data_IF_993736921113
#
_entry.id   IF_993736921113
#
_cell.length_a   1.000
_cell.length_b   1.000
_cell.length_c   1.000
_cell.angle_alpha   90.00
_cell.angle_beta   90.00
_cell.angle_gamma   90.00
#
_symmetry.space_group_name_H-M   'P 1'
#
loop_
_entity.id
_entity.type
_entity.pdbx_description
1 polymer ?
#
# COMPACT_ATOMS: atom_id res chain seq x y z
N UNK A 1 39.46 -54.50 18.18
CA UNK A 1 40.78 -54.43 17.23
C UNK A 1 40.84 -52.90 16.91
N UNK A 2 41.65 -52.04 17.79
CA UNK A 2 43.44 -51.78 18.20
C UNK A 2 44.22 -51.47 16.81
N UNK A 3 44.66 -50.07 16.99
CA UNK A 3 45.63 -49.92 16.71
C UNK A 3 46.16 -48.44 17.67
N UNK A 4 46.89 -47.64 18.27
CA UNK A 4 47.34 -46.38 18.44
C UNK A 4 48.99 -46.82 17.74
N UNK A 5 49.33 -45.33 17.54
CA UNK A 5 50.29 -44.93 17.94
C UNK A 5 50.88 -43.87 17.87
N UNK A 6 51.50 -42.71 18.66
CA UNK A 6 51.90 -42.33 18.89
C UNK A 6 53.33 -42.14 18.64
N UNK A 7 53.68 -40.46 18.33
CA UNK A 7 55.35 -40.39 18.74
C UNK A 7 55.57 -38.52 18.81
N UNK A 8 56.37 -38.48 19.69
CA UNK A 8 56.96 -37.28 20.26
C UNK A 8 58.57 -36.96 19.69
N UNK A 9 58.82 -35.92 19.80
CA UNK A 9 60.23 -35.47 20.17
C UNK A 9 60.81 -33.98 19.37
N UNK A 10 60.35 -33.05 20.36
CA UNK A 10 61.41 -32.02 21.06
C UNK A 10 63.03 -32.02 20.49
N UNK A 11 63.54 -30.38 21.10
CA UNK A 11 64.65 -29.60 20.81
C UNK A 11 64.88 -28.71 19.30
N UNK A 12 65.20 -27.76 19.83
CA UNK A 12 66.31 -27.29 20.92
C UNK A 12 65.90 -25.52 20.11
N UNK A 13 66.35 -24.22 21.71
CA UNK A 13 66.78 -22.99 21.14
C UNK A 13 67.54 -22.79 20.29
N UNK A 14 68.15 -22.07 19.76
CA UNK A 14 69.27 -20.67 19.82
C UNK A 14 68.89 -19.62 19.10
N UNK A 15 69.58 -18.86 20.46
CA UNK A 15 69.41 -16.90 20.67
C UNK A 15 70.08 -16.22 19.20
N UNK A 16 70.02 -15.48 18.54
CA UNK A 16 71.14 -14.64 18.42
C UNK A 16 70.63 -12.91 18.16
N UNK A 17 71.38 -12.08 19.19
CA UNK A 17 70.76 -10.76 18.90
C UNK A 17 71.71 -9.87 17.63
N UNK A 18 71.14 -9.33 17.34
CA UNK A 18 71.50 -7.84 17.14
C UNK A 18 70.78 -7.13 15.37
N UNK A 19 70.30 -5.42 15.81
CA UNK A 19 70.39 -4.39 16.46
C UNK A 19 69.51 -4.03 14.59
N UNK A 20 69.28 -2.46 15.14
CA UNK A 20 68.83 -1.18 14.52
C UNK A 20 68.85 -0.93 13.16
N UNK A 21 67.84 -0.83 12.75
CA UNK A 21 68.06 0.45 11.34
C UNK A 21 66.42 0.65 11.46
N UNK A 22 66.46 1.33 11.47
CA UNK A 22 64.72 2.48 11.75
C UNK A 22 65.00 2.65 9.45
N UNK A 23 63.70 2.36 8.95
CA UNK A 23 63.42 3.53 7.89
C UNK A 23 62.16 2.95 7.39
N UNK A 24 61.77 4.26 7.70
CA UNK A 24 60.36 4.52 7.17
C UNK A 24 59.84 4.60 5.87
N UNK A 25 59.04 3.62 5.80
CA UNK A 25 58.48 3.70 4.23
C UNK A 25 56.63 3.99 3.95
N UNK A 26 56.76 5.12 4.11
CA UNK A 26 55.08 5.79 3.62
C UNK A 26 54.57 4.74 2.97
N UNK A 27 53.40 3.63 3.00
CA UNK A 27 52.58 2.93 2.70
C UNK A 27 51.31 4.31 2.56
N UNK A 28 51.63 4.30 1.25
CA UNK A 28 49.97 5.37 0.42
C UNK A 28 48.98 3.78 0.53
N UNK A 29 48.05 4.15 1.34
CA UNK A 29 46.78 3.67 1.30
C UNK A 29 45.67 3.93 0.63
N UNK A 30 46.27 3.38 -0.93
CA UNK A 30 44.82 3.56 -2.02
C UNK A 30 43.45 3.09 -1.41
N UNK A 31 42.59 3.70 -0.72
CA UNK A 31 41.51 3.59 -0.10
C UNK A 31 40.89 3.66 -1.60
N UNK A 32 39.90 2.52 -2.16
CA UNK A 32 39.50 2.27 -3.40
C UNK A 32 37.46 2.72 -2.55
N UNK A 33 37.67 4.11 -2.47
CA UNK A 33 36.07 4.09 -2.23
C UNK A 33 35.00 3.70 -3.15
N UNK A 34 34.16 2.68 -2.87
CA UNK A 34 33.43 2.02 -3.29
C UNK A 34 31.84 2.99 -2.66
N UNK A 35 31.72 3.98 -3.85
CA UNK A 35 30.66 5.16 -4.19
C UNK A 35 29.52 3.80 -3.82
N UNK A 36 28.98 3.25 -2.68
CA UNK A 36 27.47 2.41 -2.74
C UNK A 36 26.34 3.61 -2.56
N UNK A 37 25.77 3.63 -3.79
CA UNK A 37 24.70 4.24 -4.14
C UNK A 37 24.00 4.43 -2.98
N UNK A 38 23.84 5.88 -2.02
CA UNK A 38 22.23 5.73 -0.88
C UNK A 38 21.54 5.19 -1.85
N UNK A 39 20.69 4.71 -0.78
CA UNK A 39 19.01 5.00 -1.21
C UNK A 39 18.81 6.08 -0.55
N UNK A 40 18.06 6.78 -1.62
CA UNK A 40 17.32 8.04 -1.48
C UNK A 40 16.53 7.92 -0.44
N UNK A 41 16.90 7.95 0.40
CA UNK A 41 15.73 8.63 2.28
C UNK A 41 15.19 9.82 1.34
N UNK A 42 13.98 9.67 0.89
CA UNK A 42 12.85 10.87 1.18
C UNK A 42 12.82 11.31 2.45
N UNK A 43 13.09 12.43 2.21
CA UNK A 43 13.31 13.75 3.41
C UNK A 43 12.00 14.24 3.52
N UNK A 44 11.62 13.66 4.77
CA UNK A 44 10.14 14.52 4.89
C UNK A 44 9.89 15.62 4.76
N UNK A 45 11.38 16.66 5.04
CA UNK A 45 11.41 17.57 5.13
C UNK A 45 10.34 18.48 3.33
N UNK A 46 10.60 17.50 2.45
CA UNK A 46 10.18 17.67 1.16
C UNK A 46 8.36 18.40 0.92
N UNK A 47 8.07 17.75 2.25
CA UNK A 47 6.23 17.91 2.34
C UNK A 47 5.83 18.40 3.19
N UNK A 48 4.23 19.04 3.22
CA UNK A 48 3.83 19.94 4.33
C UNK A 48 2.31 18.98 4.55
N UNK A 49 2.00 18.30 5.81
CA UNK A 49 0.96 17.71 5.89
C UNK A 49 -0.33 18.80 5.74
N UNK A 50 -0.91 18.63 4.93
CA UNK A 50 -2.33 19.76 4.61
C UNK A 50 -3.77 18.89 4.86
N UNK A 51 -3.36 17.54 5.62
CA UNK A 51 -5.24 17.28 5.44
C UNK A 51 -4.63 16.00 6.35
N UNK A 52 -5.15 15.46 7.36
CA UNK A 52 -4.85 13.78 7.73
C UNK A 52 -6.23 13.25 8.94
N UNK A 53 -6.93 11.90 8.74
CA UNK A 53 -7.16 11.64 9.74
C UNK A 53 -6.30 10.77 10.56
N UNK A 54 -6.37 10.57 11.81
CA UNK A 54 -5.73 9.66 12.95
C UNK A 54 -6.63 9.02 13.85
N UNK A 55 -7.32 8.51 12.74
CA UNK A 55 -9.07 7.58 13.43
C UNK A 55 -8.96 7.51 14.96
N UNK A 56 -8.73 8.93 15.50
CA UNK A 56 -8.83 9.19 17.32
C UNK A 56 -10.30 8.76 17.48
N UNK A 57 -10.77 7.89 18.83
CA UNK A 57 -11.85 8.20 19.62
C UNK A 57 -12.20 7.27 20.07
N UNK A 58 -13.65 6.65 20.90
CA UNK A 58 -13.58 5.62 21.42
C UNK A 58 -13.85 4.83 20.38
N UNK A 59 -13.78 3.20 21.44
CA UNK A 59 -14.27 2.35 20.73
C UNK A 59 -15.81 2.24 20.14
N UNK A 60 -16.30 1.67 18.87
CA UNK A 60 -17.54 1.62 18.19
C UNK A 60 -18.27 3.23 17.25
N UNK A 61 -17.28 3.90 17.70
CA UNK A 61 -17.31 4.91 17.66
C UNK A 61 -17.34 5.55 15.63
N UNK A 62 -18.39 5.91 14.90
CA UNK A 62 -17.97 6.12 13.58
C UNK A 62 -17.17 7.21 13.22
N UNK A 63 -16.45 7.29 11.91
CA UNK A 63 -16.13 7.85 11.36
C UNK A 63 -16.31 9.18 11.05
N UNK A 64 -15.42 10.25 11.43
CA UNK A 64 -16.15 11.83 10.82
C UNK A 64 -16.29 11.93 9.86
N UNK A 65 -17.78 12.17 9.88
CA UNK A 65 -18.46 12.42 8.70
C UNK A 65 -18.29 14.06 7.70
N UNK A 66 -17.34 14.74 8.71
CA UNK A 66 -16.96 16.09 7.99
C UNK A 66 -15.91 15.58 7.09
N UNK A 67 -15.12 14.60 6.99
CA UNK A 67 -13.86 13.54 5.89
C UNK A 67 -14.29 12.60 5.38
N UNK A 68 -15.44 11.81 5.96
CA UNK A 68 -16.03 10.77 5.60
C UNK A 68 -17.67 10.42 4.73
N UNK A 69 -17.75 9.80 4.07
CA UNK A 69 -19.11 9.37 3.60
C UNK A 69 -18.86 8.08 3.14
N UNK A 70 -20.36 7.53 3.31
CA UNK A 70 -20.39 5.45 2.77
C UNK A 70 -20.52 5.24 1.85
N UNK A 71 -19.86 4.70 0.77
CA UNK A 71 -21.00 3.92 0.03
C UNK A 71 -21.63 2.25 1.02
N UNK A 72 -22.55 2.33 -0.02
CA UNK A 72 -23.51 1.29 0.62
C UNK A 72 -24.28 0.48 -0.20
N UNK A 73 -24.58 -0.56 0.39
CA UNK A 73 -25.19 -1.71 -0.62
C UNK A 73 -24.54 -2.37 -1.72
N UNK A 74 -24.71 -3.06 -2.58
CA UNK A 74 -23.82 -4.05 -4.01
C UNK A 74 -23.47 -3.36 -4.86
N UNK A 75 -23.62 -2.22 -5.35
CA UNK A 75 -23.29 -1.21 -6.34
C UNK A 75 -25.09 -1.17 -7.28
N UNK A 76 -25.77 -2.20 -6.91
CA UNK A 76 -26.92 -2.08 -7.93
C UNK A 76 -27.81 -0.66 -8.34
N UNK A 77 -27.56 0.19 -7.41
CA UNK A 77 -28.27 1.39 -6.88
C UNK A 77 -27.59 2.64 -7.91
N UNK A 78 -26.39 2.31 -8.14
CA UNK A 78 -25.77 3.02 -9.07
C UNK A 78 -24.86 2.48 -10.22
N UNK A 79 -25.39 1.35 -10.64
CA UNK A 79 -25.16 0.87 -11.99
C UNK A 79 -24.64 -0.14 -12.11
N UNK A 80 -23.20 -0.50 -11.33
CA UNK A 80 -22.74 -1.13 -11.23
C UNK A 80 -22.68 -2.64 -10.30
N UNK A 81 -23.74 -3.31 -10.57
CA UNK A 81 -23.83 -4.30 -9.44
C UNK A 81 -22.23 -5.27 -9.33
N UNK A 82 -22.17 -5.66 -8.25
CA UNK A 82 -21.29 -6.48 -7.45
C UNK A 82 -20.10 -5.60 -7.60
N UNK A 83 -20.24 -3.71 -7.85
CA UNK A 83 -19.14 -2.61 -7.57
C UNK A 83 -18.33 -2.71 -9.09
N UNK A 84 -19.06 -3.44 -10.09
CA UNK A 84 -18.14 -3.80 -11.82
C UNK A 84 -17.37 -4.76 -11.58
N UNK A 85 -17.38 -5.46 -10.14
CA UNK A 85 -16.29 -7.03 -10.08
C UNK A 85 -16.23 -8.15 -9.85
N UNK A 86 -17.72 -8.08 -9.59
CA UNK A 86 -18.71 -9.10 -9.28
C UNK A 86 -18.26 -9.60 -7.63
N UNK A 87 -17.82 -8.52 -7.18
CA UNK A 87 -17.65 -8.42 -5.22
C UNK A 87 -18.86 -8.89 -4.52
N UNK A 88 -19.08 -9.75 -3.59
CA UNK A 88 -19.85 -10.75 -3.12
C UNK A 88 -19.93 -10.05 -2.10
N UNK A 89 -19.71 -8.56 -1.37
CA UNK A 89 -20.24 -7.84 -0.41
C UNK A 89 -21.25 -6.74 -0.64
N UNK A 90 -21.94 -6.91 0.43
CA UNK A 90 -22.72 -5.59 0.92
C UNK A 90 -22.23 -4.82 1.52
N UNK A 91 -21.93 -3.01 0.68
CA UNK A 91 -21.72 -2.48 2.11
C UNK A 91 -22.90 -1.73 3.07
N UNK A 92 -22.36 -1.95 3.87
CA UNK A 92 -22.70 -1.08 5.14
C UNK A 92 -22.37 -0.03 6.10
N UNK A 93 -22.59 1.10 6.52
CA UNK A 93 -22.37 1.63 7.64
C UNK A 93 -22.55 1.46 9.07
N UNK A 94 -22.49 0.10 9.20
CA UNK A 94 -23.06 -0.68 10.34
C UNK A 94 -21.61 -0.95 11.32
N UNK A 95 -21.26 -0.53 12.39
CA UNK A 95 -20.56 -0.47 13.66
C UNK A 95 -19.66 -1.95 13.31
N UNK A 96 -20.31 -3.27 13.11
CA UNK A 96 -19.86 -4.38 13.21
C UNK A 96 -18.91 -4.52 11.86
N UNK A 97 -18.90 -3.83 10.81
CA UNK A 97 -18.09 -3.54 9.22
C UNK A 97 -17.36 -2.41 9.67
N UNK A 98 -17.71 -0.99 10.49
CA UNK A 98 -16.86 -0.37 10.06
C UNK A 98 -17.02 0.63 11.74
N UNK A 99 -15.90 0.86 12.33
CA UNK A 99 -15.63 1.58 13.51
C UNK A 99 -14.24 1.58 13.86
N UNK A 100 -14.52 2.93 14.62
CA UNK A 100 -12.82 3.11 15.24
C UNK A 100 -12.73 1.81 16.61
N UNK A 101 -11.99 1.29 17.25
CA UNK A 101 -11.57 0.75 17.67
C UNK A 101 -11.32 1.11 19.31
N UNK A 102 -10.90 2.33 19.38
CA UNK A 102 -10.68 2.52 20.57
C UNK A 102 -9.06 2.67 21.36
N UNK A 103 -8.25 2.81 19.64
CA UNK A 103 -6.43 2.75 20.09
C UNK A 103 -6.14 2.91 19.09
N UNK A 104 -7.13 4.25 18.67
CA UNK A 104 -6.41 5.47 17.28
C UNK A 104 -6.42 4.65 16.09
N UNK A 105 -7.13 3.65 15.41
CA UNK A 105 -7.51 2.83 14.36
C UNK A 105 -8.64 2.61 13.58
N UNK A 106 -8.89 3.02 12.59
CA UNK A 106 -10.47 2.55 11.96
C UNK A 106 -10.39 0.76 11.55
N UNK A 107 -11.14 0.13 12.13
CA UNK A 107 -11.39 -1.47 11.45
C UNK A 107 -12.46 -1.28 10.58
N UNK A 108 -12.15 -1.85 9.37
CA UNK A 108 -12.89 -2.42 8.59
C UNK A 108 -13.08 -4.07 8.61
N UNK A 109 -14.16 -4.33 8.90
CA UNK A 109 -14.35 -6.07 9.11
C UNK A 109 -15.71 -6.45 7.90
N UNK A 110 -15.03 -7.51 6.80
CA UNK A 110 -16.21 -8.33 6.46
C UNK A 110 -16.93 -9.58 7.39
N UNK A 111 -17.73 -9.59 7.27
CA UNK A 111 -18.77 -10.37 8.31
C UNK A 111 -19.47 -11.37 7.41
N UNK A 112 -20.48 -12.56 8.06
CA UNK A 112 -21.61 -13.02 7.14
C UNK A 112 -22.52 -12.30 6.96
N UNK A 113 -23.68 -12.05 6.58
CA UNK A 113 -24.63 -11.13 5.74
C UNK A 113 -25.60 -11.69 6.79
N UNK A 114 -26.39 -10.75 7.71
CA UNK A 114 -27.68 -11.36 8.42
C UNK A 114 -28.81 -11.73 7.27
N UNK A 115 -29.52 -12.45 8.16
CA UNK A 115 -30.55 -13.13 6.80
C UNK A 115 -31.09 -12.02 6.79
N UNK A 116 -32.12 -12.03 5.11
CA UNK A 116 -33.14 -11.07 4.97
C UNK A 116 -32.49 -10.30 3.69
N UNK A 117 -31.06 -10.32 3.74
CA UNK A 117 -30.10 -9.32 3.13
C UNK A 117 -30.39 -9.71 1.71
N UNK A 118 -30.55 -8.97 0.50
CA UNK A 118 -30.69 -9.53 -0.87
C UNK A 118 -29.38 -8.73 -1.63
N UNK A 119 -28.32 -9.47 -2.54
CA UNK A 119 -27.24 -8.90 -3.27
C UNK A 119 -28.04 -8.90 -4.81
N UNK A 120 -27.17 -8.72 -5.63
CA UNK A 120 -27.52 -8.50 -7.23
C UNK A 120 -27.52 -10.43 -7.89
N UNK A 121 -26.72 -11.37 -6.79
CA UNK A 121 -26.78 -12.93 -7.10
C UNK A 121 -27.92 -13.53 -5.71
N UNK A 122 -28.83 -12.80 -5.68
CA UNK A 122 -29.39 -13.55 -4.31
C UNK A 122 -29.64 -12.99 -3.05
N UNK A 123 -29.71 -14.06 -2.13
CA UNK A 123 -29.41 -13.73 -0.73
C UNK A 123 -27.63 -13.26 -0.29
N UNK A 124 -27.26 -12.42 0.14
CA UNK A 124 -26.32 -11.78 0.56
C UNK A 124 -25.20 -12.38 1.29
N UNK A 125 -24.07 -12.84 0.74
CA UNK A 125 -23.22 -13.99 1.66
C UNK A 125 -22.26 -13.25 2.66
N UNK A 126 -22.35 -12.13 2.42
CA UNK A 126 -21.13 -10.92 3.23
C UNK A 126 -21.63 -9.54 3.61
N UNK A 127 -21.33 -8.89 4.88
CA UNK A 127 -20.96 -7.12 4.73
C UNK A 127 -19.91 -6.85 5.17
N UNK A 128 -19.49 -5.51 4.51
CA UNK A 128 -18.16 -4.94 4.79
C UNK A 128 -18.66 -3.56 4.34
N UNK A 129 -17.39 -3.04 4.32
CA UNK A 129 -17.70 -1.28 4.46
C UNK A 129 -16.70 -0.79 3.75
N UNK A 130 -17.09 0.23 3.05
CA UNK A 130 -16.19 1.26 1.81
C UNK A 130 -16.68 2.78 2.17
N UNK A 131 -15.63 3.42 2.31
CA UNK A 131 -15.40 5.02 3.32
C UNK A 131 -14.83 5.24 1.43
N UNK A 132 -14.97 7.06 1.54
CA UNK A 132 -14.81 7.98 0.66
C UNK A 132 -14.40 9.30 1.36
N UNK A 133 -13.89 10.03 0.90
CA UNK A 133 -13.41 11.69 0.92
C UNK A 133 -14.42 12.45 0.09
N UNK A 134 -14.70 12.16 -0.54
CA UNK A 134 -15.77 12.58 -1.90
C UNK A 134 -16.75 13.72 -1.44
N UNK A 135 -17.11 14.63 -1.92
CA UNK A 135 -17.19 16.36 -1.33
C UNK A 135 -17.13 16.62 -0.35
N UNK A 136 -16.13 15.53 0.96
CA UNK A 136 -15.10 16.50 1.89
C UNK A 136 -14.06 17.06 1.74
N UNK A 137 -12.91 15.90 1.02
CA UNK A 137 -11.28 16.18 1.10
C UNK A 137 -11.13 15.89 -0.75
N UNK A 138 -10.40 16.77 -0.89
CA UNK A 138 -9.71 16.11 -2.65
C UNK A 138 -8.18 16.11 -2.48
N UNK A 139 -7.60 15.30 -2.40
CA UNK A 139 -6.36 15.93 -2.73
C UNK A 139 -5.62 16.25 -3.68
N UNK A 140 -5.04 17.83 -3.65
CA UNK A 140 -4.04 18.16 -5.22
C UNK A 140 -3.24 17.11 -5.49
N UNK A 141 -2.68 17.27 -6.52
CA UNK A 141 -0.96 16.79 -6.84
C UNK A 141 -0.38 17.15 -5.86
N UNK A 142 0.67 15.93 -5.55
CA UNK A 142 1.16 15.63 -3.93
C UNK A 142 1.66 14.88 -3.61
N UNK A 143 1.80 14.44 -2.38
CA UNK A 143 1.85 13.02 -1.91
C UNK A 143 0.66 12.70 -0.50
N UNK A 144 -0.17 11.25 -0.98
CA UNK A 144 -1.17 10.70 -0.22
C UNK A 144 -0.69 9.20 0.50
N UNK A 145 -0.94 9.14 1.73
CA UNK A 145 -0.38 7.96 2.25
C UNK A 145 -1.26 7.25 3.48
N UNK A 146 -1.18 6.30 3.90
CA UNK A 146 -2.28 5.13 4.58
C UNK A 146 -1.27 4.59 5.26
N UNK A 147 -1.15 4.09 6.66
CA UNK A 147 -0.70 2.95 7.61
C UNK A 147 -1.73 2.04 7.42
N UNK A 148 -1.52 0.92 6.91
CA UNK A 148 -2.76 -0.24 7.04
C UNK A 148 -2.30 -1.72 7.40
N UNK A 149 -2.73 -2.97 7.88
CA UNK A 149 -2.35 -3.59 8.64
C UNK A 149 -3.63 -4.53 7.75
N UNK A 150 -3.42 -5.21 6.41
CA UNK A 150 -4.08 -6.32 5.69
C UNK A 150 -4.48 -7.41 6.62
N UNK A 151 -5.44 -7.97 6.35
CA UNK A 151 -6.42 -8.90 6.41
C UNK A 151 -5.40 -10.09 5.46
N UNK A 152 -5.64 -11.70 5.98
CA UNK A 152 -5.07 -12.69 4.93
C UNK A 152 -6.21 -13.84 5.00
N UNK A 153 -6.20 -14.55 3.44
CA UNK A 153 -7.53 -15.36 3.44
C UNK A 153 -8.16 -14.79 1.73
N UNK A 154 -8.30 -16.42 1.08
CA UNK A 154 -8.14 -16.03 -0.19
C UNK A 154 -9.76 -15.42 -0.31
N UNK A 155 -9.95 -14.81 -1.01
CA UNK A 155 -11.34 -13.86 -1.75
C UNK A 155 -11.24 -12.42 -1.10
N UNK A 156 -10.36 -12.23 -0.50
CA UNK A 156 -10.40 -10.51 0.50
C UNK A 156 -9.83 -9.89 -0.35
N UNK A 157 -10.25 -8.51 -0.35
CA UNK A 157 -9.40 -7.57 -1.33
C UNK A 157 -9.84 -6.57 -0.61
N UNK A 158 -8.52 -5.91 0.29
CA UNK A 158 -8.27 -4.96 0.99
C UNK A 158 -8.25 -3.58 -0.17
N UNK A 159 -8.75 -2.67 -0.21
CA UNK A 159 -8.04 -1.07 -1.44
C UNK A 159 -8.00 0.18 -0.74
N UNK A 160 -6.76 0.38 -0.83
CA UNK A 160 -6.33 1.90 -0.21
C UNK A 160 -6.46 2.48 -2.66
N UNK A 161 -7.08 3.43 -2.51
CA UNK A 161 -7.03 3.85 -3.80
C UNK A 161 -8.03 5.34 -3.58
N UNK A 162 -8.17 5.96 -5.52
CA UNK A 162 -8.09 7.25 -5.34
C UNK A 162 -9.16 7.54 -6.57
N UNK A 163 -10.11 8.22 -6.76
CA UNK A 163 -10.95 8.85 -8.38
C UNK A 163 -10.31 9.88 -8.24
N UNK A 164 -10.80 10.44 -9.53
CA UNK A 164 -10.31 11.45 -10.03
C UNK A 164 -11.59 12.62 -9.58
N UNK A 165 -12.01 14.01 -9.28
CA UNK A 165 -12.37 14.54 -8.60
C UNK A 165 -13.47 14.57 -9.41
N UNK A 166 -13.98 15.01 -10.46
CA UNK A 166 -15.02 14.61 -11.85
C UNK A 166 -15.58 14.19 -12.17
N UNK A 167 -15.26 12.36 -11.00
CA UNK A 167 -16.39 11.58 -11.38
C UNK A 167 -17.53 12.10 -10.46
N UNK A 168 -18.70 11.89 -10.62
CA UNK A 168 -18.91 10.94 -11.91
C UNK A 168 -19.47 11.87 -13.49
N UNK A 169 -19.33 13.22 -13.15
CA UNK A 169 -19.60 14.01 -14.18
C UNK A 169 -18.65 13.81 -15.58
N UNK A 170 -17.57 13.02 -15.26
CA UNK A 170 -16.45 12.24 -16.15
C UNK A 170 -17.01 11.32 -15.55
N UNK A 171 -17.41 9.87 -16.30
CA UNK A 171 -17.04 8.59 -16.23
C UNK A 171 -15.37 7.75 -15.94
N UNK A 172 -15.64 6.54 -15.55
CA UNK A 172 -14.63 5.84 -15.35
C UNK A 172 -14.58 5.56 -16.58
N UNK A 173 -13.39 5.18 -17.25
CA UNK A 173 -11.91 5.72 -16.91
C UNK A 173 -11.39 6.78 -17.29
N UNK A 174 -11.73 7.67 -17.63
CA UNK A 174 -11.89 9.18 -18.05
C UNK A 174 -11.64 9.66 -16.59
N UNK A 175 -12.22 9.89 -15.50
CA UNK A 175 -11.66 10.22 -14.42
C UNK A 175 -10.47 10.18 -13.89
N UNK A 176 -9.77 8.79 -14.56
CA UNK A 176 -8.16 8.51 -13.50
C UNK A 176 -8.62 7.84 -12.34
N UNK A 177 -7.71 6.87 -11.96
CA UNK A 177 -7.57 5.99 -11.17
C UNK A 177 -6.34 5.65 -10.59
N UNK A 178 -6.09 6.00 -9.00
CA UNK A 178 -4.69 5.57 -9.01
C UNK A 178 -5.48 4.50 -7.74
N UNK A 179 -4.63 3.24 -7.87
CA UNK A 179 -4.53 2.32 -6.89
C UNK A 179 -3.28 1.93 -6.13
N UNK A 180 -3.79 2.44 -4.92
CA UNK A 180 -2.23 3.13 -3.86
C UNK A 180 -1.83 1.95 -3.38
N UNK A 181 -2.54 0.92 -2.88
CA UNK A 181 -2.54 -0.51 -2.20
C UNK A 181 -3.77 -1.15 -3.06
N UNK A 182 -3.67 -2.57 -3.56
CA UNK A 182 -4.54 -3.53 -3.60
C UNK A 182 -3.73 -5.04 -3.10
N UNK A 183 -4.24 -5.78 -2.58
CA UNK A 183 -4.12 -7.20 -2.15
C UNK A 183 -4.55 -8.12 -2.55
N UNK A 184 -4.40 -9.41 -3.13
CA UNK A 184 -4.83 -10.58 -3.07
C UNK A 184 -5.14 -11.10 -1.67
N UNK A 185 -5.48 -11.47 -0.65
CA UNK A 185 -5.72 -12.08 0.52
C UNK A 185 -5.34 -13.15 0.13
N UNK A 186 -5.15 -14.00 -0.86
CA UNK A 186 -4.51 -15.00 -0.64
C UNK A 186 -2.79 -15.12 -1.31
N UNK A 187 -2.39 -13.99 -1.58
CA UNK A 187 -1.13 -13.86 -1.17
C UNK A 187 -0.64 -12.50 -0.44
N UNK A 188 -0.58 -12.66 1.36
CA UNK A 188 -0.52 -11.70 2.18
C UNK A 188 0.87 -11.28 2.35
N UNK A 189 1.50 -11.67 1.15
CA UNK A 189 3.19 -11.39 1.49
C UNK A 189 3.42 -10.03 0.02
N UNK A 190 2.56 -10.23 -1.01
CA UNK A 190 2.87 -9.17 -2.00
C UNK A 190 0.94 -8.58 -2.13
N UNK A 191 1.69 -7.10 -2.33
CA UNK A 191 0.46 -6.00 -2.67
C UNK A 191 0.74 -5.29 -4.52
N UNK A 192 0.19 -4.59 -5.18
CA UNK A 192 0.10 -3.99 -5.92
C UNK A 192 -0.93 -2.80 -6.57
N UNK A 193 0.16 -1.85 -7.24
CA UNK A 193 -0.01 -0.63 -7.46
C UNK A 193 -0.44 -0.25 -8.40
N UNK A 194 -1.62 0.46 -9.26
CA UNK A 194 -2.05 0.64 -10.68
C UNK A 194 -2.61 2.19 -10.70
N UNK A 195 -2.26 2.74 -11.89
CA UNK A 195 -2.96 3.25 -12.77
C UNK A 195 -4.16 3.44 -13.39
N UNK A 196 -5.63 3.60 -13.80
CA UNK A 196 -6.35 3.37 -15.00
C UNK A 196 -6.88 4.61 -15.44
N UNK A 197 -6.75 4.78 -17.09
CA UNK A 197 -7.54 5.83 -17.59
C UNK A 197 -7.75 5.78 -19.20
N UNK A 198 -8.02 6.81 -19.61
CA UNK A 198 -8.35 6.51 -21.06
C UNK A 198 -7.36 5.59 -22.22
N UNK A 199 -7.62 3.92 -22.42
CA UNK A 199 -6.81 3.17 -23.30
C UNK A 199 -6.02 2.75 -22.53
N UNK A 200 -6.25 2.59 -21.32
CA UNK A 200 -5.33 1.92 -20.16
C UNK A 200 -6.14 1.94 -18.98
N UNK A 201 -7.12 0.53 -18.82
CA UNK A 201 -7.93 -0.01 -17.87
C UNK A 201 -8.67 -1.18 -18.00
N UNK A 202 -8.97 -1.49 -16.77
CA UNK A 202 -9.57 -3.26 -16.19
C UNK A 202 -8.32 -3.77 -16.62
N UNK A 203 -8.30 -4.44 -17.93
CA UNK A 203 -7.55 -5.86 -17.83
C UNK A 203 -5.74 -5.25 -18.18
N UNK A 204 -6.21 -4.21 -18.59
CA UNK A 204 -4.62 -3.49 -19.04
C UNK A 204 -4.16 -2.20 -18.54
N UNK A 205 -3.89 -1.86 -17.36
CA UNK A 205 -3.43 -1.00 -16.53
C UNK A 205 -2.20 -0.97 -16.51
N UNK A 206 -1.36 0.15 -16.42
CA UNK A 206 -0.24 0.07 -15.65
C UNK A 206 0.04 -0.27 -14.04
N UNK A 207 0.63 -1.26 -14.33
CA UNK A 207 0.79 -1.59 -12.70
C UNK A 207 2.10 -2.59 -12.87
N UNK A 208 2.56 -2.72 -11.34
CA UNK A 208 3.49 -3.29 -10.51
C UNK A 208 3.08 -3.70 -9.29
N UNK A 209 3.52 -5.15 -9.36
CA UNK A 209 3.38 -5.60 -7.81
C UNK A 209 4.28 -5.48 -6.96
N UNK A 210 4.81 -5.31 -5.51
CA UNK A 210 5.75 -5.33 -4.35
C UNK A 210 5.76 -6.49 -3.49
N UNK A 211 6.31 -6.88 -3.37
CA UNK A 211 6.15 -8.32 -2.52
C UNK A 211 7.16 -8.07 -1.27
N UNK A 212 7.26 -8.35 -0.26
CA UNK A 212 7.94 -8.26 0.86
C UNK A 212 8.81 -9.17 0.98
N UNK A 213 10.23 -8.44 1.34
CA UNK A 213 11.47 -9.54 1.43
C UNK A 213 11.31 -10.39 2.61
N UNK A 214 10.39 -10.15 3.47
CA UNK A 214 10.09 -11.52 4.75
C UNK A 214 8.86 -10.82 5.11
N UNK A 215 8.34 -12.08 6.05
CA UNK A 215 7.22 -11.20 6.45
C UNK A 215 5.71 -11.45 5.83
N UNK A 216 4.50 -11.19 6.23
CA UNK A 216 3.41 -10.58 5.62
C UNK A 216 2.91 -9.16 5.71
N UNK A 217 2.18 -8.68 5.11
CA UNK A 217 1.39 -7.74 5.62
C UNK A 217 0.33 -7.85 6.18
N UNK A 218 -0.30 -9.09 6.78
CA UNK A 218 -0.80 -9.13 8.43
C UNK A 218 -0.33 -9.56 9.63
N UNK A 219 0.86 -9.31 9.07
CA UNK A 219 1.71 -9.41 10.46
C UNK A 219 1.81 -7.94 11.28
N UNK A 220 1.64 -7.13 10.67
CA UNK A 220 2.09 -5.85 11.49
C UNK A 220 1.88 -4.56 10.12
N UNK A 221 1.67 -3.59 10.52
CA UNK A 221 1.24 -2.33 9.69
C UNK A 221 2.07 -1.49 9.08
N UNK A 222 1.95 -1.83 7.74
CA UNK A 222 2.71 -0.77 6.47
C UNK A 222 1.98 0.67 5.89
N UNK A 223 3.22 1.21 5.12
CA UNK A 223 2.81 2.22 4.65
C UNK A 223 2.57 2.55 3.17
N UNK A 224 1.41 2.57 2.98
CA UNK A 224 1.14 2.75 1.49
C UNK A 224 1.18 4.03 0.62
N UNK A 225 1.84 4.87 0.12
CA UNK A 225 1.88 5.90 -0.43
C UNK A 225 1.67 6.15 -2.01
N UNK A 226 1.19 7.38 -2.42
CA UNK A 226 1.33 7.57 -3.89
C UNK A 226 1.57 9.20 -3.86
N UNK A 227 2.62 9.23 -4.74
CA UNK A 227 3.08 10.92 -4.65
C UNK A 227 3.05 11.22 -6.23
N UNK A 228 2.29 12.36 -7.04
CA UNK A 228 2.23 12.40 -8.46
C UNK A 228 2.15 14.17 -8.83
N UNK A 229 2.68 14.42 -9.47
CA UNK A 229 2.58 15.35 -10.40
C UNK A 229 1.86 15.41 -11.72
N UNK A 230 2.40 16.71 -12.60
CA UNK A 230 1.88 16.44 -13.81
C UNK A 230 2.65 15.74 -14.71
N UNK A 231 4.09 15.45 -14.24
CA UNK A 231 4.74 14.30 -15.16
C UNK A 231 5.08 13.02 -14.70
N UNK A 232 4.33 12.43 -13.68
CA UNK A 232 4.47 11.11 -12.96
C UNK A 232 3.88 10.84 -12.24
N UNK A 233 3.32 9.75 -11.98
CA UNK A 233 3.15 8.55 -10.50
C UNK A 233 4.01 7.89 -10.14
N UNK A 234 4.09 8.19 -8.50
CA UNK A 234 4.80 7.39 -7.83
C UNK A 234 4.05 6.25 -6.52
N UNK A 235 4.31 5.22 -6.98
CA UNK A 235 4.12 4.46 -5.58
C UNK A 235 5.21 3.70 -4.88
N UNK A 236 4.57 3.90 -3.33
CA UNK A 236 5.72 3.30 -2.82
C UNK A 236 4.67 2.44 -1.14
N UNK A 237 5.98 1.46 -0.75
CA UNK A 237 5.72 0.70 0.80
C UNK A 237 6.52 1.05 1.88
N UNK A 238 5.82 1.52 2.71
CA UNK A 238 6.99 1.81 3.49
C UNK A 238 7.86 3.28 2.76
N UNK A 239 9.19 2.88 3.02
CA UNK A 239 10.01 3.99 2.64
C UNK A 239 10.45 3.22 1.21
N UNK A 240 10.29 2.40 0.71
CA UNK A 240 10.42 2.06 -0.70
C UNK A 240 9.24 2.23 -2.07
N UNK A 241 10.40 3.28 -2.81
CA UNK A 241 9.44 3.32 -4.32
C UNK A 241 9.55 2.59 -4.86
N UNK A 242 8.62 1.40 -4.89
CA UNK A 242 8.67 0.55 -6.12
C UNK A 242 8.06 0.54 -7.59
N UNK A 243 7.06 1.59 -7.83
CA UNK A 243 6.55 1.81 -9.16
C UNK A 243 6.74 3.09 -9.41
N UNK A 244 7.53 3.91 -10.82
CA UNK A 244 7.38 4.86 -11.26
C UNK A 244 6.62 4.95 -12.67
N UNK A 245 5.57 5.69 -12.97
CA UNK A 245 5.08 5.75 -14.48
C UNK A 245 4.72 7.21 -14.53
N UNK A 246 5.83 7.31 -15.67
CA UNK A 246 6.13 8.82 -16.69
C UNK A 246 5.04 8.91 -17.55
N UNK A 247 4.55 10.31 -17.57
CA UNK A 247 3.53 10.80 -18.32
C UNK A 247 3.16 10.52 -20.19
N UNK A 248 5.27 10.88 -20.15
CA UNK A 248 5.71 9.96 -21.13
C UNK A 248 4.79 8.43 -22.09
N UNK A 249 4.93 7.49 -21.22
CA UNK A 249 4.98 6.32 -20.67
C UNK A 249 3.19 6.11 -21.10
N UNK A 250 2.54 6.62 -20.62
CA UNK A 250 0.80 6.67 -20.69
C UNK A 250 0.69 7.37 -21.61
N UNK A 251 1.16 8.19 -22.31
CA UNK A 251 0.35 9.12 -23.52
C UNK A 251 0.72 7.90 -24.44
N UNK A 252 1.68 7.21 -24.73
CA UNK A 252 1.77 6.31 -25.86
C UNK A 252 0.94 4.87 -25.94
N UNK A 253 0.03 5.50 -24.71
CA UNK A 253 -1.26 4.16 -24.97
C UNK A 253 -2.67 4.94 -24.60
N UNK A 254 -3.11 6.16 -23.87
CA UNK A 254 -3.95 7.37 -23.92
C UNK A 254 -3.36 8.09 -23.14
N UNK A 255 -4.28 8.95 -23.20
CA UNK A 255 -4.44 10.40 -22.38
C UNK A 255 -3.90 10.14 -21.00
N UNK A 256 -2.89 11.16 -20.53
CA UNK A 256 -2.99 11.36 -19.25
C UNK A 256 -4.06 12.24 -18.47
N UNK A 257 -4.78 11.68 -17.28
CA UNK A 257 -5.69 12.63 -16.55
C UNK A 257 -5.29 12.78 -15.34
N UNK A 258 -4.04 12.48 -15.19
CA UNK A 258 -3.85 12.80 -13.40
C UNK A 258 -3.27 14.46 -12.87
N UNK A 259 -3.96 15.58 -14.16
CA UNK A 259 -3.52 16.39 -13.84
C UNK A 259 -4.73 16.98 -12.62
N UNK A 260 -5.36 16.41 -11.92
CA UNK A 260 -6.54 17.00 -11.29
C UNK A 260 -6.55 16.81 -10.13
N UNK A 261 -7.25 17.09 -8.67
CA UNK A 261 -7.26 16.26 -7.88
C UNK A 261 -8.34 15.26 -7.39
N UNK A 262 -7.97 14.31 -6.78
CA UNK A 262 -8.42 12.95 -6.60
C UNK A 262 -9.33 12.55 -4.65
N UNK A 263 -10.15 12.16 -4.88
CA UNK A 263 -10.31 11.95 -3.56
C UNK A 263 -10.67 10.33 -3.33
N UNK A 264 -10.35 10.05 -2.03
CA UNK A 264 -9.58 8.98 -0.83
C UNK A 264 -10.82 8.25 -1.29
N UNK A 265 -9.97 6.60 -1.56
CA UNK A 265 -11.71 5.62 -0.69
C UNK A 265 -10.60 4.72 -0.25
N UNK A 266 -11.49 4.05 0.86
CA UNK A 266 -11.01 2.57 1.40
C UNK A 266 -12.09 1.78 1.42
N UNK A 267 -11.78 0.73 1.40
CA UNK A 267 -12.68 -0.40 1.35
C UNK A 267 -12.06 -2.15 1.78
N UNK A 268 -12.83 -2.84 2.43
CA UNK A 268 -12.30 -4.38 2.03
C UNK A 268 -13.47 -5.09 1.48
N UNK A 269 -13.27 -5.64 0.41
CA UNK A 269 -14.46 -6.23 -0.64
C UNK A 269 -14.30 -7.92 -0.19
N UNK A 270 -15.09 -8.40 -0.89
CA UNK A 270 -14.72 -10.30 -0.71
C UNK A 270 -15.50 -10.70 -2.05
N UNK A 271 -14.67 -12.07 -2.64
CA UNK A 271 -14.79 -12.99 -4.02
C UNK A 271 -15.03 -11.58 -5.23
N UNK A 272 -15.22 -11.64 -5.99
CA UNK A 272 -15.10 -11.37 -7.25
C UNK A 272 -13.99 -11.71 -7.91
N UNK A 273 -13.73 -11.16 -9.45
CA UNK A 273 -12.67 -11.25 -10.16
C UNK A 273 -11.75 -11.23 -9.76
N UNK A 274 -10.92 -10.24 -8.93
CA UNK A 274 -9.48 -10.13 -8.52
C UNK A 274 -8.54 -11.10 -7.81
N UNK A 275 -9.53 -11.90 -6.43
CA UNK A 275 -8.89 -12.82 -5.73
C UNK A 275 -9.75 -14.22 -5.42
N UNK A 276 -11.08 -14.09 -6.50
CA UNK A 276 -12.23 -15.42 -6.22
C UNK A 276 -13.09 -15.26 -5.71
N UNK A 277 -13.56 -16.30 -5.16
CA UNK A 277 -14.55 -16.51 -3.71
C UNK A 277 -13.81 -17.09 -2.70
N UNK A 278 -13.88 -16.71 -1.88
CA UNK A 278 -13.56 -17.52 -0.27
C UNK A 278 -13.92 -18.70 -0.07
N UNK A 279 -12.58 -19.83 -0.64
CA UNK A 279 -12.99 -21.53 -0.35
C UNK A 279 -13.73 -21.91 1.15
N UNK A 280 -13.52 -20.59 1.88
CA UNK A 280 -14.52 -21.29 3.51
C UNK A 280 -14.68 -19.82 4.16
N UNK A 281 -16.11 -19.50 4.73
CA UNK A 281 -16.01 -19.09 5.76
C UNK A 281 -15.31 -18.63 6.55
N UNK A 282 -14.76 -19.57 7.54
CA UNK A 282 -13.49 -20.18 8.16
C UNK A 282 -12.68 -18.68 8.40
N UNK A 283 -12.38 -18.03 7.28
CA UNK A 283 -11.47 -17.05 7.41
C UNK A 283 -12.44 -15.60 7.99
N UNK A 284 -13.77 -16.01 8.10
CA UNK A 284 -14.43 -14.73 8.96
C UNK A 284 -14.50 -14.60 10.51
N UNK A 285 -14.42 -13.32 11.17
CA UNK A 285 -14.66 -12.01 10.41
C UNK A 285 -13.29 -11.87 10.24
N UNK A 286 -12.94 -11.39 8.86
CA UNK A 286 -11.61 -10.51 8.58
C UNK A 286 -11.40 -9.05 8.56
N UNK A 287 -10.67 -8.51 9.27
CA UNK A 287 -10.73 -7.20 9.73
C UNK A 287 -9.33 -6.61 8.91
N UNK A 288 -9.28 -5.56 7.98
CA UNK A 288 -8.09 -4.73 7.95
C UNK A 288 -8.49 -3.75 9.11
N UNK A 289 -7.21 -2.79 9.29
CA UNK A 289 -7.02 -1.89 10.39
C UNK A 289 -6.38 -1.07 10.05
N UNK A 290 -6.69 0.53 9.99
CA UNK A 290 -5.89 1.65 8.88
C UNK A 290 -5.95 2.65 10.65
N UNK A 291 -4.54 2.69 10.37
CA UNK A 291 -3.57 3.73 11.56
C UNK A 291 -4.16 4.78 11.38
N UNK A 292 -3.60 5.31 10.16
CA UNK A 292 -4.14 7.07 9.29
C UNK A 292 -4.14 6.65 7.87
N UNK A 293 -5.10 8.21 7.85
CA UNK A 293 -4.59 8.21 6.09
C UNK A 293 -4.04 10.49 6.41
N UNK A 294 -3.30 10.52 5.26
CA UNK A 294 -2.66 11.82 5.73
C UNK A 294 -2.35 12.13 4.08
N UNK A 295 -2.59 13.49 3.81
CA UNK A 295 -2.42 14.08 3.13
C UNK A 295 -1.65 15.09 2.92
N UNK A 296 -0.60 15.55 1.99
CA UNK A 296 1.08 16.42 1.89
C UNK A 296 0.73 17.57 0.78
N UNK A 297 1.25 18.52 1.01
CA UNK A 297 1.45 19.26 -0.65
C UNK A 297 3.09 19.30 -0.47
N UNK A 298 3.32 19.76 -1.83
CA UNK A 298 4.80 20.10 -1.99
C UNK A 298 5.25 21.25 -0.97
N UNK A 299 6.28 21.17 -0.30
CA UNK A 299 6.74 22.17 0.71
C UNK A 299 7.21 23.50 -0.43
N UNK A 300 7.14 24.69 -0.06
CA UNK A 300 7.33 25.88 -0.80
C UNK A 300 9.27 26.19 -1.30
N UNK A 301 9.81 24.82 -0.41
CA UNK A 301 11.46 24.52 -1.27
C UNK A 301 11.78 23.42 -1.88
N UNK A 302 10.76 22.79 -2.55
CA UNK A 302 10.54 21.50 -2.72
C UNK A 302 10.99 21.76 -4.57
N UNK A 303 12.57 21.55 -4.53
CA UNK A 303 13.01 21.45 -6.07
C UNK A 303 13.13 20.09 -5.94
N UNK A 304 12.48 19.62 -6.67
CA UNK A 304 12.23 17.83 -7.40
C UNK A 304 13.61 17.45 -7.64
N UNK A 305 14.38 16.46 -7.04
CA UNK A 305 15.45 15.83 -6.94
C UNK A 305 15.06 15.52 -8.80
N UNK A 306 16.57 15.57 -9.82
CA UNK A 306 16.46 15.61 -11.17
C UNK A 306 16.64 14.40 -11.34
N UNK A 307 16.48 13.18 -12.70
CA UNK A 307 15.74 11.95 -12.76
C UNK A 307 17.98 11.78 -12.71
#
# INVERSE_FOLDING_TARGET
MQYRASFSSRHTLLFCRASRAVRWLALALLVLSCARGQPSTVTRSAWTQVWSDEFNGPAGARVDSLKWSYDTADGCQVGICGWGNDEKEYYTSAPENIALNGRGQLAIAVRRAPAGLTCHYGPCRYTSARIKTKGKMHAQPGRVEARIKLPAGQGLWPGFWMLGSNYPATPWPMCGELDVMENHGSNPRATSSAIHGPGYFGKTPFAQGYTLPAGSFSDDFHTFAVEWDSLRVRFYVDDTRHYTIARSDVERSGAWVFNQPFFILLNLAIGGTFDGDPQSDAILPATMLIDYVRVYAPSRDYTEPRP
#
